data_IF_065028352587
#
_entry.id   IF_065028352587
#
_cell.length_a   1.000
_cell.length_b   1.000
_cell.length_c   1.000
_cell.angle_alpha   90.00
_cell.angle_beta   90.00
_cell.angle_gamma   90.00
#
_symmetry.space_group_name_H-M   'P 1'
#
loop_
_entity.id
_entity.type
_entity.pdbx_description
1 polymer ?
#
# COMPACT_ATOMS: atom_id res chain seq x y z
N UNK A 1 5.37 -7.84 35.19
CA UNK A 1 4.04 -6.76 34.85
C UNK A 1 3.71 -6.32 33.73
N UNK A 2 4.86 -6.35 32.34
CA UNK A 2 4.51 -5.61 31.21
C UNK A 2 4.28 -6.69 30.37
N UNK A 3 3.28 -8.20 30.09
CA UNK A 3 3.10 -8.57 28.88
C UNK A 3 1.75 -8.83 29.35
N UNK A 4 0.74 -8.23 30.66
CA UNK A 4 -0.84 -8.45 30.64
C UNK A 4 -1.19 -6.84 29.75
N UNK A 5 -0.77 -6.09 29.68
CA UNK A 5 -1.36 -4.90 28.97
C UNK A 5 -0.74 -4.52 27.33
N UNK A 6 0.18 -5.18 27.41
CA UNK A 6 0.56 -5.55 25.82
C UNK A 6 -0.74 -6.51 25.10
N UNK A 7 -0.88 -7.64 25.89
CA UNK A 7 -2.05 -8.52 25.45
C UNK A 7 -3.64 -7.68 25.58
N UNK A 8 -3.88 -7.11 26.34
CA UNK A 8 -5.01 -6.35 26.29
C UNK A 8 -5.24 -5.74 25.03
N UNK A 9 -3.94 -5.21 24.72
CA UNK A 9 -3.85 -3.92 23.50
C UNK A 9 -4.25 -4.65 22.39
N UNK A 10 -3.57 -5.57 22.22
CA UNK A 10 -4.04 -6.73 20.91
C UNK A 10 -5.20 -6.80 20.62
N UNK A 11 -6.08 -7.27 21.85
CA UNK A 11 -7.33 -7.80 21.85
C UNK A 11 -8.62 -6.67 21.29
N UNK A 12 -8.05 -5.79 21.73
CA UNK A 12 -8.72 -4.40 21.76
C UNK A 12 -8.09 -3.31 20.01
N UNK A 13 -7.80 -4.37 19.29
CA UNK A 13 -7.63 -3.07 17.89
C UNK A 13 -8.51 -3.33 17.08
N UNK A 14 -9.41 -2.04 16.60
CA UNK A 14 -10.60 -2.25 16.41
C UNK A 14 -10.30 -2.31 14.56
N UNK A 15 -11.04 -2.82 14.03
CA UNK A 15 -10.95 -2.56 12.46
C UNK A 15 -11.46 -1.44 11.57
N UNK A 16 -10.35 -0.87 11.37
CA UNK A 16 -11.06 0.54 10.65
C UNK A 16 -10.91 0.24 8.58
N UNK A 17 -12.24 0.22 8.42
CA UNK A 17 -12.34 0.44 6.42
C UNK A 17 -12.35 1.81 5.95
N UNK A 18 -11.85 1.74 5.16
CA UNK A 18 -11.59 3.13 4.43
C UNK A 18 -10.91 2.91 3.20
N UNK A 19 -11.68 3.51 2.10
CA UNK A 19 -11.23 3.94 0.49
C UNK A 19 -10.90 5.34 0.28
N UNK A 20 -10.15 5.24 -0.37
CA UNK A 20 -9.46 6.64 -1.08
C UNK A 20 -10.78 7.09 -2.47
N UNK A 21 -11.19 8.08 -2.86
CA UNK A 21 -11.82 8.35 -3.75
C UNK A 21 -11.24 9.43 -3.92
N UNK A 22 -11.31 10.52 -5.55
CA UNK A 22 -11.08 11.83 -6.32
C UNK A 22 -10.53 10.93 -7.66
N UNK A 23 -10.34 12.28 -8.54
CA UNK A 23 -10.18 12.44 -9.70
C UNK A 23 -8.93 11.41 -9.88
N UNK A 24 -8.98 10.66 -11.65
CA UNK A 24 -7.84 10.81 -12.14
C UNK A 24 -6.53 11.67 -11.62
N UNK A 25 -5.29 11.00 -11.67
CA UNK A 25 -4.08 11.95 -11.27
C UNK A 25 -3.97 12.73 -9.69
N UNK A 26 -4.70 12.21 -9.02
CA UNK A 26 -4.96 12.67 -7.93
C UNK A 26 -4.38 12.06 -6.61
N UNK A 27 -3.68 10.79 -7.21
CA UNK A 27 -1.95 10.35 -6.64
C UNK A 27 -2.94 9.06 -5.72
N UNK A 28 -4.06 8.60 -5.18
CA UNK A 28 -4.76 8.16 -4.38
C UNK A 28 -4.11 6.30 -4.80
N UNK A 29 -3.86 6.01 -5.55
CA UNK A 29 -2.95 4.62 -5.33
C UNK A 29 -1.42 4.41 -4.88
N UNK A 30 -0.86 6.02 -5.53
CA UNK A 30 0.47 6.42 -4.46
C UNK A 30 0.04 6.50 -3.24
N UNK A 31 -0.42 6.94 -2.76
CA UNK A 31 -0.79 7.39 -0.66
C UNK A 31 -1.27 5.84 -0.19
N UNK A 32 -1.99 4.87 -1.09
CA UNK A 32 -2.36 3.63 -0.15
C UNK A 32 -0.98 2.52 -0.43
N UNK A 33 -0.20 2.72 -1.66
CA UNK A 33 1.03 2.32 -1.82
C UNK A 33 2.07 3.13 -0.59
N UNK A 34 2.15 4.12 -0.29
CA UNK A 34 2.82 4.86 0.51
C UNK A 34 2.80 4.38 1.62
N UNK A 35 1.04 4.05 2.41
CA UNK A 35 0.64 3.63 3.44
C UNK A 35 0.96 2.06 3.74
N UNK A 36 1.09 1.17 2.87
CA UNK A 36 1.54 -0.11 2.59
C UNK A 36 3.20 -0.24 3.05
N UNK A 37 3.70 0.68 2.39
CA UNK A 37 5.16 0.96 2.44
C UNK A 37 5.59 1.11 3.85
N UNK A 38 4.98 2.17 4.45
CA UNK A 38 5.38 2.94 6.02
C UNK A 38 5.06 1.82 7.03
N UNK A 39 4.38 0.97 6.79
CA UNK A 39 3.48 0.22 7.61
C UNK A 39 4.26 -0.96 7.84
N UNK A 40 5.37 -1.50 7.39
CA UNK A 40 6.41 -2.37 6.37
C UNK A 40 5.05 -3.52 6.15
N UNK A 41 3.42 -3.25 5.44
CA UNK A 41 2.93 -4.26 4.82
C UNK A 41 3.77 -4.63 3.72
N UNK A 42 4.81 -4.76 3.24
CA UNK A 42 5.23 -5.31 1.82
C UNK A 42 6.39 -5.95 2.23
N UNK A 43 6.53 -7.04 1.36
CA UNK A 43 7.53 -7.50 1.61
C UNK A 43 8.76 -6.85 0.73
N UNK A 44 10.14 -7.35 0.99
CA UNK A 44 11.28 -7.16 0.47
C UNK A 44 11.41 -6.78 -1.37
N UNK A 45 10.93 -8.23 -1.56
CA UNK A 45 10.39 -8.79 -2.82
C UNK A 45 9.87 -8.08 -3.52
N UNK A 46 8.91 -7.43 -2.81
CA UNK A 46 7.50 -7.13 -3.70
C UNK A 46 8.08 -5.65 -4.04
N UNK A 47 8.57 -5.10 -2.60
CA UNK A 47 9.28 -3.41 -3.12
C UNK A 47 10.16 -3.98 -4.04
N UNK A 48 11.23 -4.54 -3.93
CA UNK A 48 12.45 -4.73 -5.31
C UNK A 48 12.00 -5.07 -6.54
N UNK A 49 10.84 -5.19 -6.94
CA UNK A 49 10.13 -5.66 -7.82
C UNK A 49 9.58 -4.32 -8.32
N UNK A 50 8.92 -3.53 -7.58
CA UNK A 50 8.33 -2.55 -7.92
C UNK A 50 9.34 -1.23 -8.34
N UNK A 51 10.54 -1.38 -7.66
CA UNK A 51 11.76 -0.85 -8.10
C UNK A 51 12.50 -0.56 -9.38
N UNK A 52 12.30 -2.11 -9.31
CA UNK A 52 13.27 -2.49 -10.78
C UNK A 52 12.31 -1.88 -11.82
N UNK A 53 10.64 -1.89 -11.71
CA UNK A 53 9.67 -1.73 -12.47
C UNK A 53 9.82 -0.18 -12.85
N UNK A 54 9.70 0.60 -11.62
CA UNK A 54 9.98 2.02 -12.13
C UNK A 54 11.12 2.11 -12.64
N UNK A 55 12.16 1.70 -12.26
CA UNK A 55 13.99 2.24 -12.88
C UNK A 55 13.52 2.05 -14.27
N UNK A 56 12.87 0.87 -14.98
CA UNK A 56 12.44 0.50 -16.20
C UNK A 56 11.78 1.32 -16.75
N UNK A 57 11.26 2.01 -16.59
CA UNK A 57 10.13 3.14 -16.57
C UNK A 57 10.56 4.08 -17.15
N UNK A 58 12.06 4.83 -16.35
CA UNK A 58 12.86 6.09 -16.50
C UNK A 58 12.16 7.00 -15.00
N UNK A 59 11.12 6.02 -14.09
CA UNK A 59 10.77 7.42 -13.00
C UNK A 59 12.00 7.28 -12.24
N UNK A 60 12.03 8.70 -11.97
CA UNK A 60 12.89 9.83 -11.01
C UNK A 60 12.66 8.51 -9.22
N UNK A 61 11.57 8.39 -9.06
CA UNK A 61 11.48 7.35 -7.78
C UNK A 61 10.54 6.41 -8.11
N UNK A 62 10.41 5.28 -6.85
CA UNK A 62 9.77 4.41 -7.25
C UNK A 62 8.33 4.69 -6.76
N UNK A 63 7.25 3.80 -7.93
CA UNK A 63 6.28 4.50 -8.22
C UNK A 63 5.30 3.64 -7.43
N UNK A 64 5.17 3.94 -5.92
CA UNK A 64 4.23 2.64 -5.30
C UNK A 64 2.56 2.67 -5.65
N UNK A 65 2.35 3.27 -6.62
CA UNK A 65 0.93 3.06 -7.52
C UNK A 65 1.05 1.80 -7.72
N UNK A 66 2.32 1.16 -8.30
CA UNK A 66 2.53 -0.14 -8.85
C UNK A 66 2.16 -1.43 -7.80
N UNK A 67 1.87 -0.93 -6.86
CA UNK A 67 2.01 -2.17 -5.72
C UNK A 67 0.12 -2.58 -5.66
N UNK A 68 -0.39 -1.55 -6.38
CA UNK A 68 -1.93 -1.62 -6.45
C UNK A 68 -2.53 -2.31 -7.74
N UNK A 69 -0.94 -1.86 -8.72
CA UNK A 69 -1.80 -2.07 -10.03
C UNK A 69 -1.74 -3.42 -10.31
N UNK A 70 -3.44 -4.36 -9.95
CA UNK A 70 -2.78 -5.46 -10.84
C UNK A 70 -3.08 -6.42 -11.78
N UNK A 71 -3.67 -5.28 -13.14
CA UNK A 71 -3.72 -5.55 -14.31
C UNK A 71 -2.91 -4.89 -15.39
N UNK A 72 -2.44 -5.19 -16.56
CA UNK A 72 -1.42 -4.93 -17.42
C UNK A 72 -1.88 -3.84 -17.86
N UNK A 73 -2.75 -3.68 -18.12
CA UNK A 73 -3.71 -2.72 -19.19
C UNK A 73 -3.70 -1.29 -17.88
N UNK A 74 -3.43 -1.45 -16.22
CA UNK A 74 -3.57 -0.82 -15.29
C UNK A 74 -1.64 0.26 -15.65
N UNK A 75 -0.94 -0.64 -15.66
CA UNK A 75 0.45 -0.56 -15.97
C UNK A 75 0.38 0.55 -17.47
N UNK A 76 -0.33 0.20 -18.25
CA UNK A 76 0.28 0.75 -19.56
C UNK A 76 -0.48 2.18 -19.54
N UNK A 77 -1.61 2.30 -18.96
CA UNK A 77 -2.37 3.50 -18.75
C UNK A 77 -2.25 4.43 -17.90
N UNK A 78 -1.61 3.92 -16.93
CA UNK A 78 -0.62 4.55 -15.53
C UNK A 78 -2.26 5.06 -14.87
N UNK A 79 -3.53 4.04 -14.74
CA UNK A 79 -4.75 4.33 -14.29
C UNK A 79 -5.07 3.39 -12.92
N UNK A 80 -5.91 3.26 -12.63
CA UNK A 80 -6.41 1.98 -11.63
C UNK A 80 -7.96 1.78 -12.00
N UNK A 81 -8.24 0.14 -12.41
CA UNK A 81 -8.86 0.14 -13.22
C UNK A 81 -9.71 -0.99 -11.95
N UNK A 82 -9.11 -2.12 -11.51
CA UNK A 82 -9.58 -2.94 -10.60
C UNK A 82 -9.71 -2.63 -8.93
N UNK A 83 -10.61 -3.06 -8.28
CA UNK A 83 -10.76 -2.52 -6.83
C UNK A 83 -9.29 -3.46 -6.16
N UNK A 84 -8.22 -2.91 -5.71
CA UNK A 84 -7.56 -3.63 -4.76
C UNK A 84 -7.88 -3.52 -3.14
N UNK A 85 -7.86 -4.71 -2.87
CA UNK A 85 -8.48 -5.05 -1.08
C UNK A 85 -7.14 -5.11 -0.39
N UNK A 86 -6.37 -4.34 0.28
CA UNK A 86 -5.23 -4.38 1.03
C UNK A 86 -5.52 -4.17 2.92
N UNK A 87 -5.18 -5.41 3.37
CA UNK A 87 -4.96 -5.48 4.86
C UNK A 87 -3.37 -4.64 5.44
N UNK A 88 -3.42 -3.37 6.22
CA UNK A 88 -2.40 -3.14 6.74
C UNK A 88 -2.88 -3.06 8.49
N UNK A 89 -1.37 -2.79 9.29
CA UNK A 89 -1.69 -2.81 10.89
C UNK A 89 -0.10 -1.47 11.09
N UNK A 90 -1.24 -0.88 12.27
CA UNK A 90 -0.15 -0.07 12.19
C UNK A 90 0.15 -0.04 13.80
N UNK A 91 0.56 0.19 15.02
CA UNK A 91 0.77 0.09 15.99
C UNK A 91 -0.36 0.17 16.82
N UNK A 92 -1.04 1.08 16.51
CA UNK A 92 -2.54 1.48 17.14
C UNK A 92 -3.78 0.96 16.47
N UNK A 93 -3.93 0.25 15.24
CA UNK A 93 -5.01 -0.52 14.81
C UNK A 93 -3.81 -1.35 13.63
#
# INVERSE_FOLDING_TARGET
MSSKTELTAYENKSLLRFTTSGSVDDGKSTLIGRLLYETNCIFEDQFAAVERTSQRRGDKRVDLALLLDGLAAEREQGITIDVAYRYFTTAKR
#
